data_IF_070920528498
#
_entry.id   IF_070920528498
#
_cell.length_a   1.000
_cell.length_b   1.000
_cell.length_c   1.000
_cell.angle_alpha   90.00
_cell.angle_beta   90.00
_cell.angle_gamma   90.00
#
_symmetry.space_group_name_H-M   'P 1'
#
loop_
_entity.id
_entity.type
_entity.pdbx_description
1 polymer ?
#
# COMPACT_ATOMS: atom_id res chain seq x y z
N UNK A 1 -6.83 -4.46 -21.67
CA UNK A 1 -6.84 -4.13 -20.41
C UNK A 1 -7.38 -4.30 -19.30
N UNK A 2 -7.03 -4.69 -18.50
CA UNK A 2 -8.08 -5.69 -17.40
C UNK A 2 -7.72 -4.45 -15.97
N UNK A 3 -8.74 -4.92 -15.71
CA UNK A 3 -9.02 -4.78 -13.65
C UNK A 3 -8.47 -5.72 -12.95
N UNK A 4 -7.49 -4.88 -11.95
CA UNK A 4 -7.21 -5.87 -10.58
C UNK A 4 -7.37 -4.70 -10.02
N UNK A 5 -7.31 -6.43 -8.41
CA UNK A 5 -7.38 -5.91 -7.08
C UNK A 5 -6.11 -5.87 -6.43
N UNK A 6 -5.66 -4.90 -6.05
CA UNK A 6 -4.16 -4.98 -5.24
C UNK A 6 -4.49 -4.74 -3.64
N UNK A 7 -3.83 -5.00 -3.00
CA UNK A 7 -3.17 -5.04 -1.87
C UNK A 7 -2.45 -4.91 -0.73
N UNK A 8 -2.38 -3.43 -0.76
CA UNK A 8 -1.20 -2.45 -0.16
C UNK A 8 -0.77 -2.73 1.01
N UNK A 9 0.36 -2.72 1.55
CA UNK A 9 0.34 -2.98 3.18
C UNK A 9 1.47 -2.16 3.23
N UNK A 10 1.32 -1.55 4.39
CA UNK A 10 2.28 -0.16 5.26
C UNK A 10 2.56 -0.94 6.57
N UNK A 11 3.72 -0.47 6.95
CA UNK A 11 3.81 -0.92 8.47
C UNK A 11 3.67 0.68 8.86
N UNK A 12 2.90 0.70 10.34
CA UNK A 12 3.23 1.81 10.89
C UNK A 12 3.95 1.92 12.08
N UNK A 13 4.71 2.81 12.03
CA UNK A 13 5.84 3.44 12.85
C UNK A 13 6.18 4.20 13.95
N UNK A 14 5.33 4.20 14.90
CA UNK A 14 5.15 5.37 16.17
C UNK A 14 6.55 5.70 16.82
N UNK A 15 6.63 7.08 16.75
CA UNK A 15 8.40 7.17 17.80
C UNK A 15 9.39 6.48 16.89
N UNK A 16 10.19 5.61 17.99
CA UNK A 16 11.50 4.94 17.83
C UNK A 16 11.16 3.53 17.29
N UNK A 17 9.56 3.42 17.48
CA UNK A 17 9.25 1.67 16.25
C UNK A 17 9.41 0.78 17.77
N UNK A 18 9.49 1.53 19.39
CA UNK A 18 9.46 0.36 20.25
C UNK A 18 8.46 -0.02 20.78
N UNK A 19 7.78 -0.44 20.06
CA UNK A 19 6.27 -1.64 20.21
C UNK A 19 5.75 -2.44 19.13
N UNK A 20 4.45 -2.81 19.25
CA UNK A 20 4.13 -4.49 18.70
C UNK A 20 3.67 -3.87 17.23
N UNK A 21 4.37 -4.60 16.28
CA UNK A 21 4.45 -4.30 14.69
C UNK A 21 2.68 -4.05 14.25
N UNK A 22 2.36 -3.13 14.00
CA UNK A 22 1.20 -2.97 13.18
C UNK A 22 1.33 -2.66 11.75
N UNK A 23 -0.13 -2.89 11.33
CA UNK A 23 0.08 -2.77 9.52
C UNK A 23 -1.11 -2.72 8.91
N UNK A 24 -1.13 -1.65 8.00
CA UNK A 24 -2.00 -1.38 7.25
C UNK A 24 -2.62 -1.80 6.20
N UNK A 25 -3.83 -2.49 5.47
CA UNK A 25 -4.02 -2.34 4.36
C UNK A 25 -5.21 -2.01 3.83
N UNK A 26 -4.50 -1.60 2.67
CA UNK A 26 -4.92 -0.74 1.30
C UNK A 26 -5.41 -1.45 0.55
N UNK A 27 -7.16 -1.45 0.13
CA UNK A 27 -7.38 -2.37 -1.33
C UNK A 27 -7.27 -0.84 -2.73
N UNK A 28 -6.38 -1.44 -3.75
CA UNK A 28 -6.86 -0.69 -5.13
C UNK A 28 -7.10 -1.19 -6.12
N UNK A 29 -7.64 -0.36 -7.13
CA UNK A 29 -8.21 -1.17 -8.23
C UNK A 29 -7.33 -0.49 -8.96
N UNK A 30 -6.65 -1.25 -10.00
CA UNK A 30 -5.78 -1.02 -10.69
C UNK A 30 -5.75 -1.93 -12.65
N UNK A 31 -5.62 -0.60 -13.29
CA UNK A 31 -5.63 -0.79 -14.75
C UNK A 31 -4.97 -1.08 -15.21
N UNK A 32 -4.75 -2.04 -15.99
CA UNK A 32 -2.98 -2.49 -16.58
C UNK A 32 -3.29 -3.91 -17.47
N UNK A 33 -2.59 -4.05 -18.70
CA UNK A 33 -2.44 -5.29 -19.49
C UNK A 33 -2.06 -6.20 -19.10
N UNK A 34 -1.29 -6.32 -17.92
CA UNK A 34 -1.24 -8.03 -17.53
C UNK A 34 -0.61 -7.94 -15.60
N UNK A 35 -0.62 -9.00 -14.86
CA UNK A 35 -0.08 -8.35 -13.41
C UNK A 35 1.19 -8.36 -13.66
N UNK A 36 2.18 -7.84 -14.27
CA UNK A 36 3.51 -7.27 -14.04
C UNK A 36 3.12 -5.54 -13.80
N UNK A 37 3.09 -5.54 -15.12
CA UNK A 37 2.39 -3.84 -14.77
C UNK A 37 1.43 -3.43 -13.70
N UNK A 38 0.44 -4.36 -13.32
CA UNK A 38 -0.18 -3.81 -12.53
C UNK A 38 0.41 -3.75 -10.97
N UNK A 39 1.52 -4.90 -10.89
CA UNK A 39 2.17 -4.97 -9.33
C UNK A 39 2.84 -3.39 -9.60
N UNK A 40 4.00 -3.26 -11.19
CA UNK A 40 4.51 -2.22 -11.20
C UNK A 40 3.92 -1.26 -10.63
N UNK A 41 2.56 -0.59 -11.11
CA UNK A 41 1.76 0.32 -10.62
C UNK A 41 1.46 -0.32 -9.25
N UNK A 42 0.62 -1.00 -8.56
CA UNK A 42 0.39 -0.80 -7.42
C UNK A 42 1.58 -0.54 -6.04
N UNK A 43 2.87 -0.60 -6.73
CA UNK A 43 3.94 -0.73 -5.82
C UNK A 43 4.36 1.00 -6.00
N UNK A 44 4.01 1.43 -7.38
CA UNK A 44 4.22 2.89 -7.51
C UNK A 44 3.31 3.68 -6.59
N UNK A 45 2.29 3.27 -6.37
CA UNK A 45 0.69 4.37 -5.05
C UNK A 45 1.87 3.95 -4.21
N UNK A 46 1.51 2.64 -3.69
CA UNK A 46 2.24 2.86 -2.49
C UNK A 46 3.02 3.27 -1.77
N UNK A 47 4.40 3.36 -2.60
CA UNK A 47 5.46 4.41 -1.92
C UNK A 47 4.48 5.95 -2.18
N UNK A 48 4.00 5.88 -3.33
CA UNK A 48 3.65 7.42 -3.15
C UNK A 48 2.57 7.97 -2.10
N UNK A 49 2.19 6.66 -1.65
CA UNK A 49 1.17 7.21 -0.90
C UNK A 49 1.78 6.84 0.58
N UNK A 50 2.67 6.57 0.94
CA UNK A 50 3.48 6.98 2.32
C UNK A 50 3.31 7.99 2.99
N UNK A 51 2.91 8.08 4.26
CA UNK A 51 2.32 9.38 4.88
C UNK A 51 3.11 9.05 6.13
N UNK A 52 3.43 10.21 7.06
CA UNK A 52 4.27 10.50 8.09
C UNK A 52 3.10 11.79 8.46
N UNK A 53 2.90 12.04 9.87
CA UNK A 53 2.77 13.05 10.70
C UNK A 53 2.86 13.09 12.37
N UNK A 54 2.54 14.12 12.82
CA UNK A 54 2.55 13.81 14.50
C UNK A 54 1.31 13.95 15.51
N UNK A 55 1.44 12.93 15.99
CA UNK A 55 0.62 12.36 16.70
C UNK A 55 -0.04 13.75 18.24
N UNK A 56 -0.78 13.67 18.65
CA UNK A 56 -1.64 14.14 19.98
C UNK A 56 -0.36 14.40 21.02
N UNK A 57 0.28 13.31 20.81
CA UNK A 57 1.62 13.35 22.38
C UNK A 57 3.67 13.79 21.11
N UNK A 58 3.02 14.58 20.29
CA UNK A 58 4.18 15.07 19.15
C UNK A 58 5.09 14.04 18.83
N UNK A 59 4.70 12.63 18.79
CA UNK A 59 5.64 11.45 18.25
C UNK A 59 5.52 11.46 16.80
N UNK A 60 6.39 11.10 15.91
CA UNK A 60 6.10 10.85 15.13
C UNK A 60 5.75 9.72 14.60
N UNK A 61 4.49 9.99 13.80
CA UNK A 61 3.59 8.43 12.95
C UNK A 61 4.17 8.27 11.74
N UNK A 62 4.51 7.02 11.31
CA UNK A 62 5.09 6.65 9.83
C UNK A 62 4.01 5.59 9.29
N UNK A 63 3.68 5.45 8.00
CA UNK A 63 3.23 4.87 7.26
C UNK A 63 3.90 4.69 6.38
N UNK A 64 5.25 3.13 6.00
CA UNK A 64 5.62 2.94 5.12
C UNK A 64 5.58 2.03 4.56
N UNK A 65 5.41 1.80 3.56
CA UNK A 65 5.19 1.05 2.41
C UNK A 65 6.39 -0.37 2.15
N UNK A 66 5.19 -1.33 2.77
CA UNK A 66 6.03 -2.91 2.91
C UNK A 66 6.22 -3.35 1.63
N UNK A 67 4.67 -3.90 1.02
CA UNK A 67 4.51 -4.61 -0.45
C UNK A 67 2.95 -4.36 -0.73
N UNK A 68 2.97 -5.01 -1.95
CA UNK A 68 1.79 -4.98 -2.47
C UNK A 68 2.04 -7.05 -1.88
N UNK A 69 0.74 -7.21 -1.11
CA UNK A 69 1.00 -8.67 -0.86
C UNK A 69 0.04 -9.63 -1.58
N UNK A 70 -1.24 -8.54 -2.03
CA UNK A 70 -1.98 -9.62 -3.26
C UNK A 70 -2.54 -9.12 -4.12
N UNK A 71 -2.52 -9.86 -5.22
CA UNK A 71 -2.90 -9.23 -6.60
C UNK A 71 -3.72 -9.83 -7.15
N UNK A 72 -4.71 -9.30 -7.63
CA UNK A 72 -5.79 -10.17 -8.73
C UNK A 72 -6.56 -9.75 -9.54
N UNK A 73 -6.56 -10.36 -10.80
CA UNK A 73 -7.27 -10.52 -11.92
C UNK A 73 -9.05 -10.21 -11.59
N UNK A 74 -9.72 -9.42 -11.49
CA UNK A 74 -10.85 -9.41 -11.38
C UNK A 74 -11.71 -9.13 -12.50
N UNK A 75 -11.36 -8.37 -13.55
CA UNK A 75 -12.35 -8.42 -14.71
C UNK A 75 -11.28 -7.84 -15.93
N UNK A 76 -11.67 -8.30 -17.11
CA UNK A 76 -11.49 -7.39 -18.38
C UNK A 76 -11.85 -5.89 -18.99
N UNK A 77 -11.47 -5.36 -19.30
CA UNK A 77 -12.45 -4.16 -20.24
C UNK A 77 -12.64 -4.61 -21.09
N UNK A 78 -13.52 -4.09 -21.81
CA UNK A 78 -14.25 -4.45 -22.82
C UNK A 78 -13.93 -2.87 -23.53
#
# INVERSE_FOLDING_TARGET
MNWFLAKIVYRIICGEGNHTPQFDEQLRLIVAPDDAEAFKKASAIGLQEEDSFYNKSEKLVQWQFVNVSELYQIAELI
#
